data_IF_963421029819
#
_entry.id   IF_963421029819
#
_cell.length_a   1.000
_cell.length_b   1.000
_cell.length_c   1.000
_cell.angle_alpha   90.00
_cell.angle_beta   90.00
_cell.angle_gamma   90.00
#
_symmetry.space_group_name_H-M   'P 1'
#
loop_
_entity.id
_entity.type
_entity.pdbx_description
1 polymer ?
#
# COMPACT_ATOMS: atom_id res chain seq x y z
N UNK A 1 -4.67 -1.12 -13.03
CA UNK A 1 -3.36 -1.74 -12.44
C UNK A 1 -3.18 -1.91 -10.92
N UNK A 2 -2.81 -2.78 -10.47
CA UNK A 2 -2.24 -3.21 -9.29
C UNK A 2 -0.70 -2.98 -8.67
N UNK A 3 -0.38 -1.64 -8.34
CA UNK A 3 0.99 -1.57 -7.90
C UNK A 3 1.45 -1.63 -6.48
N UNK A 4 2.42 -2.39 -5.96
CA UNK A 4 2.40 -2.87 -4.91
C UNK A 4 3.74 -2.32 -4.67
N UNK A 5 4.15 -2.22 -3.37
CA UNK A 5 5.84 -1.99 -2.48
C UNK A 5 6.74 -3.41 -3.21
N UNK A 6 6.27 -4.23 -2.51
CA UNK A 6 7.16 -5.50 -2.98
C UNK A 6 6.27 -6.62 -2.90
N UNK A 7 7.18 -7.83 -3.29
CA UNK A 7 6.68 -9.34 -3.22
C UNK A 7 6.88 -9.92 -1.80
N UNK A 8 5.70 -10.30 -1.40
CA UNK A 8 5.30 -11.16 -0.49
C UNK A 8 4.57 -11.73 -0.11
N UNK A 9 4.54 -12.88 0.47
CA UNK A 9 3.25 -14.35 0.59
C UNK A 9 2.16 -14.00 1.24
N UNK A 10 1.93 -12.48 2.09
CA UNK A 10 0.94 -11.59 2.23
C UNK A 10 0.18 -11.08 1.17
N UNK A 11 1.10 -10.08 0.71
CA UNK A 11 0.56 -9.74 -0.94
C UNK A 11 0.15 -11.20 -1.91
N UNK A 12 0.70 -11.80 -2.08
CA UNK A 12 0.39 -12.71 -2.58
C UNK A 12 -1.13 -13.03 -2.35
N UNK A 13 -1.70 -14.15 -1.36
CA UNK A 13 -2.49 -14.35 -0.89
C UNK A 13 -3.79 -12.96 -1.11
N UNK A 14 -3.52 -11.54 -0.74
CA UNK A 14 -3.84 -10.44 -1.00
C UNK A 14 -4.83 -10.42 -2.25
N UNK A 15 -3.55 -10.13 -3.63
CA UNK A 15 -3.79 -10.27 -4.74
C UNK A 15 -4.53 -11.40 -5.62
N UNK A 16 -4.53 -12.96 -5.05
CA UNK A 16 -5.13 -13.66 -5.07
C UNK A 16 -6.48 -13.67 -4.47
N UNK A 17 -6.91 -13.34 -3.32
CA UNK A 17 -8.18 -12.90 -2.57
C UNK A 17 -8.81 -12.44 -3.26
N UNK A 18 -8.79 -10.62 -3.89
CA UNK A 18 -8.77 -9.86 -4.67
C UNK A 18 -9.26 -10.37 -5.95
N UNK A 19 -8.20 -11.14 -7.10
CA UNK A 19 -8.73 -11.64 -8.24
C UNK A 19 -9.90 -12.78 -8.29
N UNK A 20 -9.98 -13.39 -7.29
CA UNK A 20 -11.29 -14.58 -7.06
C UNK A 20 -12.11 -13.75 -7.01
N UNK A 21 -12.61 -12.78 -6.42
CA UNK A 21 -13.60 -11.90 -6.30
C UNK A 21 -14.09 -10.95 -7.74
N UNK A 22 -13.39 -10.81 -8.51
CA UNK A 22 -14.04 -10.00 -10.01
C UNK A 22 -14.51 -10.94 -10.84
N UNK A 23 -15.20 -9.95 -11.81
CA UNK A 23 -15.71 -10.77 -12.68
C UNK A 23 -14.75 -11.22 -14.01
N UNK A 24 -15.08 -11.97 -14.72
CA UNK A 24 -14.05 -12.29 -15.71
C UNK A 24 -14.00 -11.44 -16.86
N UNK A 25 -14.47 -10.64 -16.77
CA UNK A 25 -14.20 -9.31 -17.72
C UNK A 25 -12.99 -8.12 -17.05
N UNK A 26 -12.49 -8.58 -16.37
CA UNK A 26 -11.48 -7.83 -15.48
C UNK A 26 -10.12 -8.57 -15.99
N UNK A 27 -9.42 -7.98 -16.29
CA UNK A 27 -7.40 -7.82 -16.41
C UNK A 27 -6.62 -7.32 -15.51
N UNK A 28 -6.34 -8.08 -14.70
CA UNK A 28 -5.38 -7.65 -13.55
C UNK A 28 -3.82 -7.54 -14.18
N UNK A 29 -3.13 -6.25 -14.46
CA UNK A 29 -1.88 -6.06 -13.85
C UNK A 29 -1.29 -5.98 -12.72
N UNK A 30 -0.33 -6.82 -12.51
CA UNK A 30 0.31 -6.34 -11.16
C UNK A 30 1.72 -6.08 -11.28
N UNK A 31 2.19 -5.23 -10.29
CA UNK A 31 3.53 -4.63 -10.79
C UNK A 31 3.89 -4.48 -8.95
N UNK A 32 5.09 -4.34 -8.76
CA UNK A 32 6.17 -3.91 -7.91
C UNK A 32 7.26 -3.04 -8.38
N UNK A 33 6.67 -2.17 -6.76
CA UNK A 33 7.94 -0.63 -7.46
C UNK A 33 9.16 -1.18 -6.22
N UNK A 34 9.61 -2.34 -5.69
CA UNK A 34 10.46 -2.61 -4.76
C UNK A 34 11.19 -1.44 -3.94
N UNK A 35 10.41 -0.65 -3.39
CA UNK A 35 10.60 0.67 -2.29
C UNK A 35 12.35 1.49 -3.43
N UNK A 36 11.62 1.43 -4.84
CA UNK A 36 12.74 2.11 -5.71
C UNK A 36 11.66 3.65 -6.05
N UNK A 37 11.98 4.55 -5.72
CA UNK A 37 10.80 5.78 -5.70
C UNK A 37 10.91 5.69 -7.48
N UNK A 38 12.48 5.80 -8.57
CA UNK A 38 12.10 6.28 -9.68
C UNK A 38 11.82 4.98 -10.19
N UNK A 39 11.21 4.17 -9.84
CA UNK A 39 10.57 3.08 -10.63
C UNK A 39 9.05 3.23 -10.36
N UNK A 40 8.76 3.57 -9.30
CA UNK A 40 7.25 4.50 -8.46
C UNK A 40 7.33 4.98 -9.59
N UNK A 41 7.43 6.08 -9.64
CA UNK A 41 7.33 7.31 -10.49
C UNK A 41 7.42 7.07 -11.96
N UNK A 42 7.91 5.92 -12.17
CA UNK A 42 7.60 5.29 -13.65
C UNK A 42 6.91 4.94 -13.91
N UNK A 43 6.46 3.53 -13.32
CA UNK A 43 5.34 3.25 -13.42
C UNK A 43 4.00 3.97 -13.60
N UNK A 44 3.94 4.84 -12.31
CA UNK A 44 2.75 5.66 -12.25
C UNK A 44 2.65 6.47 -13.62
N UNK A 45 3.14 6.94 -13.58
CA UNK A 45 3.79 7.75 -14.82
C UNK A 45 3.71 7.30 -16.28
N UNK A 46 3.81 6.06 -16.56
CA UNK A 46 3.04 5.45 -17.83
C UNK A 46 2.08 4.90 -17.81
N UNK A 47 1.53 4.43 -16.87
CA UNK A 47 0.35 3.71 -16.55
C UNK A 47 -1.07 4.87 -16.32
N UNK A 48 -1.02 5.85 -16.77
CA UNK A 48 -1.61 7.13 -16.52
C UNK A 48 -2.53 6.55 -18.14
N UNK A 49 -3.85 6.49 -17.76
CA UNK A 49 -4.60 6.67 -18.87
C UNK A 49 -4.63 4.98 -19.37
N UNK A 50 -3.80 4.09 -19.24
CA UNK A 50 -3.90 2.99 -19.59
C UNK A 50 -4.93 1.95 -18.62
N UNK A 51 -4.97 2.09 -17.69
CA UNK A 51 -6.26 1.51 -16.63
C UNK A 51 -7.51 2.49 -16.46
N UNK A 52 -8.65 1.61 -16.18
CA UNK A 52 -9.76 1.87 -15.68
C UNK A 52 -9.67 2.04 -13.84
N UNK A 53 -9.14 1.39 -13.62
CA UNK A 53 -8.75 1.39 -12.07
C UNK A 53 -7.43 1.51 -11.83
N UNK A 54 -6.98 2.06 -10.81
CA UNK A 54 -5.81 1.83 -10.41
C UNK A 54 -5.90 1.53 -8.44
N UNK A 55 -5.52 0.69 -8.31
CA UNK A 55 -4.58 0.25 -6.56
C UNK A 55 -3.64 0.49 -6.67
N UNK A 56 -2.81 1.25 -5.46
CA UNK A 56 -1.71 1.92 -5.59
C UNK A 56 -1.56 1.74 -3.95
N UNK A 57 -0.13 1.06 -3.42
CA UNK A 57 0.50 1.25 -1.93
C UNK A 57 1.35 2.58 -2.39
N UNK A 58 1.35 3.53 -1.53
CA UNK A 58 1.66 4.55 -2.14
C UNK A 58 3.35 4.11 -1.57
N UNK A 59 4.25 5.16 -2.20
CA UNK A 59 6.04 5.07 -2.26
C UNK A 59 6.29 5.60 -0.69
N UNK A 60 5.75 6.60 -0.29
CA UNK A 60 6.28 7.23 0.74
C UNK A 60 4.80 7.38 2.38
N UNK A 61 5.02 7.05 3.29
CA UNK A 61 3.92 7.18 3.87
C UNK A 61 3.58 9.09 4.46
N UNK A 62 3.93 9.49 4.47
CA UNK A 62 3.83 10.64 4.75
C UNK A 62 3.62 11.53 3.21
N UNK A 63 4.24 11.44 2.43
CA UNK A 63 4.43 12.75 1.35
C UNK A 63 3.23 11.45 -0.24
N UNK A 64 2.28 11.97 -0.31
CA UNK A 64 1.51 11.58 -1.40
C UNK A 64 1.99 11.71 -2.93
N UNK A 65 2.92 11.02 -3.57
CA UNK A 65 3.35 11.47 -4.93
C UNK A 65 2.29 12.21 -5.86
N UNK A 66 3.42 13.14 -6.64
CA UNK A 66 2.61 14.24 -7.22
C UNK A 66 2.29 13.39 -8.44
N UNK A 67 2.97 12.24 -8.85
CA UNK A 67 2.56 11.74 -10.07
C UNK A 67 1.49 10.98 -10.04
N UNK A 68 0.55 10.63 -8.90
CA UNK A 68 -0.57 10.11 -8.25
C UNK A 68 -1.84 11.11 -8.59
N UNK A 69 -1.43 12.66 -7.97
CA UNK A 69 -2.44 13.54 -8.16
C UNK A 69 -3.00 13.40 -9.70
N UNK A 70 -2.21 13.32 -10.79
CA UNK A 70 -2.45 12.99 -12.11
C UNK A 70 -3.47 12.08 -12.39
N UNK A 71 -4.20 11.13 -11.51
CA UNK A 71 -5.11 10.39 -11.63
C UNK A 71 -6.38 11.09 -11.08
N UNK A 72 -7.18 10.62 -11.58
CA UNK A 72 -8.51 10.81 -11.60
C UNK A 72 -8.64 10.14 -10.48
N UNK A 73 -9.43 11.13 -9.08
CA UNK A 73 -9.48 10.62 -8.26
C UNK A 73 -10.40 9.31 -7.67
N UNK A 74 -11.71 9.70 -8.51
CA UNK A 74 -12.42 8.35 -9.06
C UNK A 74 -11.88 6.74 -9.12
N UNK A 75 -10.84 7.31 -9.99
CA UNK A 75 -10.30 5.77 -10.46
C UNK A 75 -9.14 4.99 -9.78
N UNK A 76 -8.53 5.62 -8.83
CA UNK A 76 -7.41 5.93 -7.50
C UNK A 76 -7.72 5.23 -6.50
N UNK A 77 -7.80 3.90 -5.91
CA UNK A 77 -7.67 3.32 -4.15
C UNK A 77 -6.33 3.34 -3.34
N UNK A 78 -6.10 3.91 -3.01
CA UNK A 78 -4.89 3.95 -1.94
C UNK A 78 -4.88 2.88 -1.14
N UNK A 79 -3.79 2.06 -1.12
CA UNK A 79 -3.49 1.02 -0.05
C UNK A 79 -2.10 1.09 1.02
N UNK A 80 -2.52 0.92 2.14
CA UNK A 80 -1.47 0.28 3.49
C UNK A 80 -1.23 1.40 4.25
N UNK A 81 -0.69 2.91 3.42
CA UNK A 81 0.18 4.22 4.33
C UNK A 81 -1.10 5.01 4.19
N UNK A 82 -1.44 5.79 5.46
CA UNK A 82 -2.66 6.15 5.68
C UNK A 82 -2.24 7.78 6.21
N UNK A 83 -0.95 8.39 6.31
CA UNK A 83 -1.06 9.74 6.92
C UNK A 83 -0.79 10.87 5.97
N UNK A 84 -0.80 10.87 5.06
CA UNK A 84 -0.79 12.12 3.78
C UNK A 84 -2.74 12.37 3.86
N UNK A 85 -2.88 13.94 3.47
CA UNK A 85 -3.96 14.30 2.74
C UNK A 85 -4.58 12.96 1.92
N UNK A 86 -5.88 12.76 2.49
CA UNK A 86 -6.99 11.82 1.11
C UNK A 86 -8.58 12.31 1.14
N UNK A 87 -8.51 13.81 1.27
CA UNK A 87 -9.83 13.88 0.99
C UNK A 87 -10.65 14.31 -0.57
N UNK A 88 -9.95 13.50 -1.00
CA UNK A 88 -10.38 13.01 -2.49
C UNK A 88 -10.68 12.17 -3.39
N UNK A 89 -9.45 11.04 -2.92
CA UNK A 89 -9.14 9.81 -2.98
C UNK A 89 -9.63 9.06 -2.21
N UNK A 90 -9.95 7.81 -2.57
CA UNK A 90 -10.43 6.19 -1.67
C UNK A 90 -9.32 5.87 -1.22
N UNK A 91 -9.47 4.59 0.13
CA UNK A 91 -8.29 4.54 0.62
C UNK A 91 -8.88 3.49 1.43
N UNK A 92 -7.58 2.34 1.65
CA UNK A 92 -7.50 1.39 2.79
C UNK A 92 -6.51 1.12 3.24
N UNK A 93 -5.99 1.94 4.71
CA UNK A 93 -4.86 1.69 5.23
C UNK A 93 -4.75 0.87 6.26
N UNK A 94 -3.45 0.49 6.87
CA UNK A 94 -3.43 -0.25 8.27
C UNK A 94 -3.06 0.89 9.24
N UNK A 95 -3.11 0.74 10.27
CA UNK A 95 -2.73 1.66 11.67
C UNK A 95 -1.78 1.17 12.15
N UNK A 96 -0.76 1.60 11.42
CA UNK A 96 0.37 1.06 11.74
C UNK A 96 1.02 1.70 13.05
N UNK A 97 0.51 2.96 13.70
CA UNK A 97 0.65 3.40 14.59
C UNK A 97 0.27 3.14 16.37
N UNK A 98 -1.26 3.32 16.12
CA UNK A 98 -1.65 3.21 17.84
C UNK A 98 -1.79 1.74 17.80
N UNK A 99 -2.43 0.60 17.09
CA UNK A 99 -2.58 -0.93 17.47
C UNK A 99 -1.46 -1.51 17.07
N UNK A 100 0.07 -1.11 16.60
CA UNK A 100 1.19 -1.27 16.84
C UNK A 100 1.86 -1.14 18.39
N UNK A 101 1.80 0.57 18.54
CA UNK A 101 1.87 0.65 20.50
C UNK A 101 0.96 -0.04 21.57
N UNK A 102 -0.27 -0.33 20.88
CA UNK A 102 -0.81 -0.96 22.22
C UNK A 102 -0.27 -2.88 22.12
N UNK A 103 0.17 -3.09 21.31
CA UNK A 103 0.85 -4.33 21.06
C UNK A 103 1.91 -4.63 21.69
N UNK A 104 2.95 -3.85 21.64
CA UNK A 104 3.33 -3.56 22.63
C UNK A 104 3.33 -3.30 24.00
N UNK A 105 2.51 -2.34 24.57
CA UNK A 105 2.08 -2.35 25.77
C UNK A 105 1.23 -3.44 26.15
N UNK A 106 0.65 -4.33 25.33
CA UNK A 106 -0.15 -5.22 26.19
C UNK A 106 1.19 -6.89 26.41
N UNK A 107 2.30 -6.38 25.39
CA UNK A 107 3.44 -7.57 25.56
C UNK A 107 4.39 -7.23 26.88
N UNK A 108 4.32 -5.67 27.41
CA UNK A 108 5.13 -4.89 27.91
C UNK A 108 6.06 -5.87 28.90
N UNK A 109 5.07 -6.80 30.10
CA UNK A 109 5.43 -7.65 30.94
C UNK A 109 6.37 -8.60 30.79
N UNK A 110 6.26 -9.49 29.33
CA UNK A 110 6.56 -10.37 28.37
C UNK A 110 7.78 -9.63 28.28
N UNK A 111 8.32 -8.86 27.71
CA UNK A 111 9.42 -7.70 27.46
C UNK A 111 10.30 -7.42 28.22
N UNK A 112 10.18 -7.44 29.66
CA UNK A 112 10.79 -7.09 30.91
C UNK A 112 12.06 -7.69 31.31
N UNK A 113 12.01 -9.12 30.44
CA UNK A 113 13.11 -9.85 30.56
C UNK A 113 13.88 -10.00 29.53
N UNK A 114 13.83 -9.29 28.68
CA UNK A 114 14.94 -9.06 27.90
C UNK A 114 15.75 -7.81 28.42
N UNK A 115 17.23 -7.69 28.22
CA UNK A 115 17.89 -6.62 28.64
C UNK A 115 17.98 -5.67 26.95
N UNK A 116 17.48 -6.10 25.88
CA UNK A 116 17.51 -5.27 24.63
C UNK A 116 16.67 -5.98 23.52
N UNK A 117 15.74 -4.72 23.43
CA UNK A 117 14.96 -5.06 21.83
C UNK A 117 15.41 -4.39 20.67
N UNK A 118 15.06 -5.53 19.72
CA UNK A 118 15.97 -4.77 18.13
C UNK A 118 14.84 -4.68 17.05
N UNK A 119 14.63 -3.75 16.83
CA UNK A 119 13.55 -3.58 15.70
C UNK A 119 14.47 -3.41 14.54
N UNK A 120 14.22 -4.28 13.17
CA UNK A 120 15.00 -4.90 12.19
C UNK A 120 14.21 -3.70 11.08
#
# INVERSE_FOLDING_TARGET
LFLLDEYSPFKDVLYNAFVRRLSANYKVDLLFHQYNERLFNTIVRESIGRYNKYIVMNFNYERFSGNLRKIDAHKLLLLDFGEFEKNDYAYICQDFGESFYQALLALGDRMKKYRRLILI
#
